data_IF_217913025673
#
_entry.id   IF_217913025673
#
_cell.length_a   1.000
_cell.length_b   1.000
_cell.length_c   1.000
_cell.angle_alpha   90.00
_cell.angle_beta   90.00
_cell.angle_gamma   90.00
#
_symmetry.space_group_name_H-M   'P 1'
#
loop_
_entity.id
_entity.type
_entity.pdbx_description
1 polymer ?
#
# COMPACT_ATOMS: atom_id res chain seq x y z
N UNK A 1 -5.68 -12.06 11.39
CA UNK A 1 -4.95 -11.01 10.11
C UNK A 1 -6.16 -10.66 9.71
N UNK A 2 -7.17 -10.84 9.43
CA UNK A 2 -8.02 -10.12 8.64
C UNK A 2 -9.13 -9.43 9.69
N UNK A 3 -9.88 -10.18 10.86
CA UNK A 3 -10.36 -9.79 11.84
C UNK A 3 -10.15 -8.74 12.27
N UNK A 4 -8.81 -8.08 12.67
CA UNK A 4 -8.59 -6.51 12.87
C UNK A 4 -8.44 -5.50 11.80
N UNK A 5 -8.37 -5.98 10.43
CA UNK A 5 -8.20 -5.19 9.43
C UNK A 5 -9.69 -4.42 9.26
N UNK A 6 -11.38 -5.69 9.44
CA UNK A 6 -12.71 -5.45 9.62
C UNK A 6 -13.05 -4.38 10.77
N UNK A 7 -12.59 -5.16 11.95
CA UNK A 7 -12.97 -4.03 13.00
C UNK A 7 -12.11 -2.30 12.80
N UNK A 8 -11.22 -2.44 12.13
CA UNK A 8 -10.41 -1.27 11.88
C UNK A 8 -11.14 -0.48 10.99
N UNK A 9 -11.89 -1.21 10.04
CA UNK A 9 -12.55 -0.54 8.88
C UNK A 9 -13.75 0.37 9.75
N UNK A 10 -14.21 -0.42 10.31
CA UNK A 10 -15.70 -0.29 10.84
C UNK A 10 -15.66 0.99 12.01
N UNK A 11 -14.24 0.96 12.85
CA UNK A 11 -14.00 1.88 13.47
C UNK A 11 -13.40 3.51 12.87
N UNK A 12 -13.30 3.20 11.34
CA UNK A 12 -12.69 4.19 10.42
C UNK A 12 -13.90 5.18 9.63
N UNK A 13 -15.15 4.20 10.01
CA UNK A 13 -16.42 4.43 9.44
C UNK A 13 -17.12 4.89 10.45
N UNK A 14 -16.80 4.58 11.84
CA UNK A 14 -17.79 5.53 13.28
C UNK A 14 -17.49 6.92 13.08
N UNK A 15 -15.70 6.71 12.96
CA UNK A 15 -14.55 8.02 13.20
C UNK A 15 -15.42 9.20 11.67
N UNK A 16 -15.82 8.57 10.54
CA UNK A 16 -15.65 9.47 9.82
C UNK A 16 -17.04 10.22 9.72
N UNK A 17 -18.05 9.59 10.28
CA UNK A 17 -19.35 10.25 10.41
C UNK A 17 -19.85 11.54 11.64
N UNK A 18 -18.41 11.21 12.39
CA UNK A 18 -18.04 12.51 13.31
C UNK A 18 -17.06 13.90 12.65
N UNK A 19 -16.41 13.01 11.52
CA UNK A 19 -15.60 14.09 11.25
C UNK A 19 -15.75 15.37 10.34
N UNK A 20 -15.17 16.35 10.27
CA UNK A 20 -15.31 17.64 9.46
C UNK A 20 -15.14 16.67 7.88
N UNK A 21 -15.64 17.43 6.87
CA UNK A 21 -15.74 16.57 5.62
C UNK A 21 -14.57 16.19 4.65
N UNK A 22 -13.23 16.70 4.91
CA UNK A 22 -11.98 16.01 4.55
C UNK A 22 -11.59 15.03 5.57
N UNK A 23 -11.21 14.99 6.10
CA UNK A 23 -11.33 14.05 7.79
C UNK A 23 -12.36 12.82 7.12
N UNK A 24 -13.29 13.15 7.27
CA UNK A 24 -14.38 11.95 6.91
C UNK A 24 -13.96 11.60 5.25
N UNK A 25 -13.64 11.82 4.45
CA UNK A 25 -13.31 11.12 3.14
C UNK A 25 -12.32 10.50 3.47
N UNK A 26 -10.78 11.26 3.93
CA UNK A 26 -9.43 10.34 3.97
C UNK A 26 -10.42 9.05 4.83
N UNK A 27 -10.60 9.32 5.84
CA UNK A 27 -11.27 8.35 6.97
C UNK A 27 -12.18 6.84 5.67
N UNK A 28 -12.96 7.35 5.23
CA UNK A 28 -13.56 6.31 3.99
C UNK A 28 -12.94 5.13 3.98
N UNK A 29 -11.79 6.52 2.51
CA UNK A 29 -11.10 5.59 1.58
C UNK A 29 -9.93 4.76 2.72
N UNK A 30 -8.97 4.72 3.67
CA UNK A 30 -8.59 4.26 4.52
C UNK A 30 -9.85 2.58 4.45
N UNK A 31 -10.89 3.13 5.30
CA UNK A 31 -11.80 2.06 5.41
C UNK A 31 -11.55 0.88 4.27
N UNK A 32 -11.95 1.43 3.28
CA UNK A 32 -11.98 0.98 2.19
C UNK A 32 -11.02 -0.19 1.85
N UNK A 33 -9.42 1.09 1.63
CA UNK A 33 -8.48 -0.23 1.37
C UNK A 33 -7.76 -1.51 2.50
N UNK A 34 -8.89 -1.20 3.49
CA UNK A 34 -8.64 -1.92 4.97
C UNK A 34 -9.70 -3.06 4.77
N UNK A 35 -10.56 -3.00 3.95
CA UNK A 35 -11.66 -4.03 3.59
C UNK A 35 -10.66 -4.60 2.14
N UNK A 36 -10.33 -4.37 1.20
CA UNK A 36 -9.73 -4.76 0.35
C UNK A 36 -8.51 -5.68 0.43
N UNK A 37 -7.60 -5.09 1.70
CA UNK A 37 -6.66 -5.75 1.86
C UNK A 37 -6.90 -7.05 3.46
N UNK A 38 -8.26 -6.95 3.66
CA UNK A 38 -8.87 -7.84 4.14
C UNK A 38 -8.92 -9.46 3.66
N UNK A 39 -9.35 -9.26 2.40
CA UNK A 39 -9.98 -9.91 1.40
C UNK A 39 -9.01 -11.29 0.66
N UNK A 40 -7.51 -10.54 0.86
CA UNK A 40 -6.67 -11.38 0.13
C UNK A 40 -5.99 -10.81 -1.15
N UNK A 41 -7.10 -9.82 -1.31
CA UNK A 41 -7.10 -9.27 -3.10
C UNK A 41 -6.13 -8.43 -3.26
N UNK A 42 -4.65 -8.19 -3.69
CA UNK A 42 -3.85 -7.38 -3.44
C UNK A 42 -3.99 -6.75 -4.58
N UNK A 43 -4.75 -5.50 -4.80
CA UNK A 43 -5.26 -4.64 -5.51
C UNK A 43 -4.12 -3.77 -5.43
N UNK A 44 -3.29 -3.97 -6.36
CA UNK A 44 -2.05 -3.22 -7.06
C UNK A 44 -0.97 -2.35 -6.32
N UNK A 45 -0.31 -3.16 -5.60
CA UNK A 45 1.25 -3.44 -5.40
C UNK A 45 1.93 -4.95 -6.46
N UNK A 46 1.96 -4.06 -7.68
CA UNK A 46 2.75 -5.02 -8.51
C UNK A 46 4.16 -4.51 -7.54
N UNK A 47 5.08 -5.32 -7.36
CA UNK A 47 6.16 -5.06 -7.05
C UNK A 47 6.87 -3.83 -7.90
N UNK A 48 7.52 -2.58 -7.58
CA UNK A 48 8.10 -2.16 -9.04
C UNK A 48 8.96 -2.62 -9.22
N UNK A 49 8.87 -3.13 -10.72
CA UNK A 49 10.03 -4.13 -11.20
C UNK A 49 11.42 -3.90 -10.59
N UNK A 50 11.92 -4.80 -10.03
CA UNK A 50 13.40 -4.40 -9.32
C UNK A 50 14.57 -3.75 -10.52
N UNK A 51 14.53 -2.70 -10.33
CA UNK A 51 15.58 -1.95 -11.99
C UNK A 51 16.50 -3.01 -11.70
N UNK A 52 16.86 -4.24 -11.95
CA UNK A 52 18.08 -4.32 -12.62
C UNK A 52 18.93 -3.62 -13.64
N UNK A 53 19.86 -3.06 -12.89
CA UNK A 53 20.18 -1.99 -13.14
C UNK A 53 20.86 -2.46 -14.64
N UNK A 54 21.07 -1.74 -15.65
CA UNK A 54 21.69 -2.61 -16.85
C UNK A 54 23.14 -1.79 -16.54
N UNK A 55 23.64 -3.26 -16.64
CA UNK A 55 24.65 -3.28 -17.28
C UNK A 55 26.14 -2.03 -17.17
N UNK A 56 26.98 -1.68 -15.99
CA UNK A 56 28.28 -1.16 -16.54
C UNK A 56 29.15 -2.21 -16.74
N UNK A 57 29.54 -2.66 -17.71
CA UNK A 57 30.78 -3.24 -18.47
C UNK A 57 31.89 -2.12 -17.74
N UNK A 58 32.73 -2.51 -16.43
CA UNK A 58 33.77 -2.36 -16.14
C UNK A 58 34.79 -3.04 -16.57
N UNK A 59 35.30 -2.45 -17.90
CA UNK A 59 35.97 -3.44 -18.71
C UNK A 59 37.45 -2.29 -17.63
N UNK A 60 37.75 -3.30 -16.17
CA UNK A 60 39.32 -3.14 -15.99
C UNK A 60 40.42 -3.55 -16.71
N UNK A 61 41.09 -2.41 -17.90
CA UNK A 61 42.07 -3.00 -18.24
C UNK A 61 43.24 -3.24 -17.27
N UNK A 62 43.29 -4.59 -16.92
CA UNK A 62 44.84 -4.56 -16.21
C UNK A 62 45.83 -5.47 -16.83
N UNK A 63 46.40 -4.98 -18.05
CA UNK A 63 47.81 -5.43 -17.60
C UNK A 63 49.22 -4.98 -17.61
N UNK A 64 50.01 -5.59 -17.14
CA UNK A 64 50.91 -5.18 -15.74
C UNK A 64 52.63 -4.84 -16.32
#
# INVERSE_FOLDING_TARGET
MEEFYRGFAQRARDLAEKADPFTKRRLLDLAKRYELKSSGSSYGRTPPPRATPPNVLFSGSGEA
#
